data_IF_797387965886
#
_entry.id   IF_797387965886
#
_cell.length_a   1.000
_cell.length_b   1.000
_cell.length_c   1.000
_cell.angle_alpha   90.00
_cell.angle_beta   90.00
_cell.angle_gamma   90.00
#
_symmetry.space_group_name_H-M   'P 1'
#
loop_
_entity.id
_entity.type
_entity.pdbx_description
1 polymer ?
#
# COMPACT_ATOMS: atom_id res chain seq x y z
N UNK A 1 -13.96 -26.18 -7.27
CA UNK A 1 -14.11 -26.31 -6.12
C UNK A 1 -15.49 -24.90 -5.80
N UNK A 2 -16.36 -25.29 -4.77
CA UNK A 2 -17.14 -23.88 -4.59
C UNK A 2 -16.04 -22.82 -3.08
N UNK A 3 -16.09 -21.83 -3.91
CA UNK A 3 -15.51 -21.18 -3.07
C UNK A 3 -16.47 -19.35 -2.68
N UNK A 4 -16.21 -19.70 -1.18
CA UNK A 4 -16.95 -17.64 -0.60
C UNK A 4 -16.35 -17.12 -0.42
N UNK A 5 -16.92 -15.51 -0.15
CA UNK A 5 -15.79 -14.43 0.31
C UNK A 5 -16.71 -13.89 1.03
N UNK A 6 -16.29 -13.40 2.30
CA UNK A 6 -17.30 -12.78 2.66
C UNK A 6 -16.16 -11.08 2.92
N UNK A 7 -16.69 -10.74 2.42
CA UNK A 7 -15.87 -9.03 1.92
C UNK A 7 -15.49 -8.95 0.43
N UNK A 8 -16.39 -8.49 -0.24
CA UNK A 8 -15.49 -8.36 -1.63
C UNK A 8 -15.42 -6.69 -2.27
N UNK A 9 -14.54 -6.21 -1.68
CA UNK A 9 -14.11 -5.28 -0.86
C UNK A 9 -13.27 -4.90 -2.34
N UNK A 10 -12.30 -4.01 -2.60
CA UNK A 10 -10.88 -3.78 -3.16
C UNK A 10 -9.93 -4.78 -3.50
N UNK A 11 -9.72 -5.63 -2.13
CA UNK A 11 -9.14 -6.57 -2.15
C UNK A 11 -9.83 -8.39 -2.51
N UNK A 12 -10.86 -8.04 -1.98
CA UNK A 12 -11.84 -9.11 -2.09
C UNK A 12 -12.40 -10.06 -3.52
N UNK A 13 -12.90 -8.64 -4.24
CA UNK A 13 -13.32 -8.71 -5.40
C UNK A 13 -12.12 -9.00 -6.52
N UNK A 14 -10.89 -8.41 -6.48
CA UNK A 14 -10.21 -9.37 -7.52
C UNK A 14 -9.46 -10.40 -7.35
N UNK A 15 -9.36 -10.58 -5.87
CA UNK A 15 -9.01 -12.31 -5.46
C UNK A 15 -10.24 -13.33 -5.87
N UNK A 16 -11.66 -12.58 -5.72
CA UNK A 16 -12.72 -13.52 -6.17
C UNK A 16 -12.52 -13.90 -7.56
N UNK A 17 -12.42 -13.00 -8.61
CA UNK A 17 -12.31 -12.63 -9.61
C UNK A 17 -10.93 -13.56 -10.14
N UNK A 18 -10.04 -13.39 -9.55
CA UNK A 18 -8.56 -14.52 -9.75
C UNK A 18 -9.49 -15.68 -9.66
N UNK A 19 -9.78 -16.59 -8.33
CA UNK A 19 -10.19 -17.77 -8.28
C UNK A 19 -10.65 -18.54 -9.08
N UNK A 20 -12.17 -17.49 -9.74
CA UNK A 20 -12.93 -17.56 -10.79
C UNK A 20 -12.03 -17.97 -11.91
N UNK A 21 -11.31 -17.28 -12.65
CA UNK A 21 -10.55 -17.38 -13.40
C UNK A 21 -10.07 -18.85 -13.54
N UNK A 22 -9.52 -19.53 -12.72
CA UNK A 22 -9.30 -20.69 -12.38
C UNK A 22 -10.07 -22.02 -12.26
N UNK A 23 -11.66 -21.52 -12.87
CA UNK A 23 -12.20 -22.65 -12.76
C UNK A 23 -13.21 -23.22 -11.60
N UNK A 24 -13.02 -22.13 -10.83
CA UNK A 24 -13.78 -22.29 -9.14
C UNK A 24 -14.96 -21.73 -9.54
N UNK A 25 -16.50 -22.35 -8.76
CA UNK A 25 -17.68 -21.60 -8.24
C UNK A 25 -17.32 -20.40 -7.37
N UNK A 26 -17.64 -19.26 -7.18
CA UNK A 26 -17.72 -18.41 -6.70
C UNK A 26 -18.81 -17.31 -6.56
N UNK A 27 -19.00 -17.62 -4.74
CA UNK A 27 -19.97 -16.66 -4.31
C UNK A 27 -19.68 -15.80 -3.12
N UNK A 28 -19.90 -14.45 -3.39
CA UNK A 28 -19.80 -13.85 -2.06
C UNK A 28 -20.48 -13.04 -1.47
N UNK A 29 -20.33 -12.58 -0.31
CA UNK A 29 -21.36 -10.96 0.10
C UNK A 29 -20.58 -10.08 1.04
N UNK A 30 -20.82 -8.59 0.68
CA UNK A 30 -20.34 -7.65 1.52
C UNK A 30 -21.24 -6.90 2.23
N UNK A 31 -20.79 -5.63 2.93
CA UNK A 31 -22.06 -5.42 3.76
C UNK A 31 -22.23 -4.11 3.06
N UNK A 32 -21.38 -3.72 2.34
CA UNK A 32 -21.79 -2.57 1.43
C UNK A 32 -22.82 -3.00 0.04
N UNK A 33 -23.72 -1.97 -0.11
CA UNK A 33 -24.36 -2.46 -1.47
C UNK A 33 -23.97 -1.90 -2.32
N UNK A 34 -22.63 -0.38 -2.34
CA UNK A 34 -22.19 -0.42 -3.58
C UNK A 34 -21.03 -1.94 -4.03
N UNK A 35 -20.84 -2.77 -3.16
CA UNK A 35 -19.92 -3.64 -3.60
C UNK A 35 -20.87 -4.23 -4.83
N UNK A 36 -22.28 -4.87 -4.48
CA UNK A 36 -23.24 -5.05 -5.32
C UNK A 36 -24.00 -4.55 -6.18
N UNK A 37 -23.57 -3.36 -6.55
CA UNK A 37 -23.71 -2.44 -7.93
C UNK A 37 -22.67 -2.76 -8.56
N UNK A 38 -21.02 -2.40 -7.84
CA UNK A 38 -20.34 -2.65 -8.87
C UNK A 38 -20.28 -4.29 -9.88
N UNK A 39 -20.53 -5.70 -9.09
CA UNK A 39 -20.61 -6.83 -9.32
C UNK A 39 -21.59 -6.78 -10.76
N UNK A 40 -22.80 -5.86 -10.09
CA UNK A 40 -24.42 -5.95 -11.21
C UNK A 40 -24.05 -5.19 -12.73
N UNK A 41 -23.34 -4.14 -12.26
CA UNK A 41 -23.29 -3.45 -13.08
C UNK A 41 -21.69 -3.77 -14.24
N UNK A 42 -21.41 -4.96 -13.74
CA UNK A 42 -19.77 -5.16 -14.50
C UNK A 42 -18.87 -3.89 -14.78
N UNK A 43 -18.97 -3.06 -13.50
CA UNK A 43 -18.00 -1.53 -13.40
C UNK A 43 -17.43 -1.60 -12.27
N UNK A 44 -15.76 -2.01 -12.42
CA UNK A 44 -14.95 -1.50 -11.00
C UNK A 44 -14.58 0.08 -10.85
N UNK A 45 -15.14 0.89 -9.95
CA UNK A 45 -14.62 2.43 -9.82
C UNK A 45 -13.59 2.81 -9.70
N UNK A 46 -12.31 1.65 -9.41
CA UNK A 46 -11.15 1.73 -9.33
C UNK A 46 -9.96 0.98 -10.93
N UNK A 47 -8.90 1.11 -10.83
CA UNK A 47 -7.78 0.55 -11.73
C UNK A 47 -7.41 -0.81 -10.47
N UNK A 48 -6.87 -1.61 -11.80
CA UNK A 48 -6.55 -3.49 -11.00
C UNK A 48 -6.32 -3.90 -12.52
N UNK A 49 -4.86 -4.28 -12.18
CA UNK A 49 -4.70 -4.90 -13.37
C UNK A 49 -5.65 -6.07 -13.66
N UNK A 50 -6.24 -6.77 -15.35
CA UNK A 50 -7.18 -8.20 -15.37
C UNK A 50 -8.71 -7.75 -15.06
N UNK A 51 -8.70 -6.76 -13.58
CA UNK A 51 -9.65 -6.85 -13.13
C UNK A 51 -11.24 -6.64 -13.61
N UNK A 52 -10.76 -5.48 -14.46
CA UNK A 52 -12.03 -5.53 -15.07
C UNK A 52 -12.29 -6.49 -16.34
N UNK A 53 -11.90 -6.63 -16.72
CA UNK A 53 -11.78 -7.79 -18.20
C UNK A 53 -12.12 -8.98 -17.77
N UNK A 54 -11.83 -9.21 -16.43
CA UNK A 54 -12.30 -10.45 -15.69
C UNK A 54 -13.96 -10.69 -15.31
N UNK A 55 -13.90 -9.14 -14.44
CA UNK A 55 -15.29 -8.77 -14.02
C UNK A 55 -16.57 -8.70 -15.46
N UNK A 56 -16.09 -8.03 -16.32
CA UNK A 56 -17.25 -8.68 -17.47
C UNK A 56 -17.62 -9.94 -17.98
N UNK A 57 -16.91 -10.96 -17.88
CA UNK A 57 -16.98 -12.12 -17.98
C UNK A 57 -17.94 -12.85 -16.98
N UNK A 58 -17.28 -12.62 -15.55
CA UNK A 58 -17.18 -13.21 -14.21
C UNK A 58 -19.04 -13.86 -14.03
N UNK A 59 -18.83 -15.02 -13.60
CA UNK A 59 -20.60 -15.15 -12.82
C UNK A 59 -20.58 -15.32 -11.27
N UNK A 60 -19.61 -14.65 -10.57
CA UNK A 60 -19.62 -13.89 -9.23
C UNK A 60 -21.29 -13.64 -8.52
N UNK A 61 -21.72 -14.60 -8.38
CA UNK A 61 -23.18 -14.16 -8.00
C UNK A 61 -22.94 -13.37 -6.34
N UNK A 62 -23.68 -12.33 -5.90
CA UNK A 62 -23.58 -11.76 -4.63
C UNK A 62 -24.46 -11.93 -3.88
N UNK A 63 -24.80 -12.64 -3.05
CA UNK A 63 -25.39 -13.49 -2.00
C UNK A 63 -25.62 -13.18 -0.68
N UNK A 64 -26.44 -13.68 0.36
CA UNK A 64 -26.54 -13.73 1.48
C UNK A 64 -25.25 -14.31 2.18
N UNK A 65 -24.99 -14.00 3.46
CA UNK A 65 -23.97 -14.97 4.35
C UNK A 65 -24.44 -16.20 4.71
N UNK A 66 -25.93 -17.09 4.93
CA UNK A 66 -26.04 -17.86 4.56
C UNK A 66 -26.01 -18.88 3.11
N UNK A 67 -26.22 -18.47 2.28
CA UNK A 67 -26.25 -19.12 0.92
C UNK A 67 -24.36 -18.97 1.13
N UNK A 68 -23.73 -17.88 0.93
CA UNK A 68 -22.16 -18.32 0.92
C UNK A 68 -21.65 -19.77 2.00
N UNK A 69 -22.13 -19.38 3.06
CA UNK A 69 -21.59 -20.63 3.67
C UNK A 69 -22.59 -22.08 3.36
N UNK A 70 -23.53 -22.34 2.33
CA UNK A 70 -24.21 -23.16 1.88
C UNK A 70 -23.34 -23.89 0.88
N UNK A 71 -23.21 -22.84 0.47
CA UNK A 71 -22.49 -22.41 -1.35
C UNK A 71 -20.69 -23.34 -1.19
N UNK A 72 -20.20 -23.18 -0.25
CA UNK A 72 -18.84 -23.04 -0.19
C UNK A 72 -18.13 -24.24 0.75
N UNK A 73 -17.00 -24.69 0.06
CA UNK A 73 -16.03 -25.82 0.88
C UNK A 73 -14.98 -24.48 2.01
N UNK A 74 -14.51 -23.65 1.19
CA UNK A 74 -13.80 -22.84 1.55
C UNK A 74 -13.55 -21.41 1.71
N UNK A 75 -14.21 -20.88 2.91
CA UNK A 75 -14.42 -19.53 2.90
C UNK A 75 -13.33 -18.43 3.34
N UNK A 76 -12.77 -17.61 2.13
CA UNK A 76 -12.02 -16.18 2.60
C UNK A 76 -12.58 -15.40 3.10
N UNK A 77 -12.42 -14.66 4.05
CA UNK A 77 -12.43 -13.07 5.07
C UNK A 77 -11.54 -12.25 4.96
N UNK A 78 -11.55 -11.55 3.57
CA UNK A 78 -10.84 -10.06 3.31
C UNK A 78 -11.42 -9.16 3.94
N UNK A 79 -11.84 -8.83 5.31
CA UNK A 79 -12.56 -7.86 5.95
C UNK A 79 -11.07 -6.84 6.18
N UNK A 80 -11.33 -5.63 5.84
CA UNK A 80 -10.26 -4.59 6.48
C UNK A 80 -10.67 -4.45 7.85
N UNK A 81 -9.24 -4.13 8.20
CA UNK A 81 -9.01 -3.97 9.74
C UNK A 81 -8.07 -2.25 9.54
N UNK A 82 -9.40 -1.02 9.78
CA UNK A 82 -8.81 0.38 9.26
C UNK A 82 -8.35 0.65 10.13
N UNK A 83 -7.66 2.00 10.84
CA UNK A 83 -7.28 2.94 11.24
C UNK A 83 -8.21 3.97 11.29
N UNK A 84 -8.39 4.99 12.04
CA UNK A 84 -8.45 6.29 12.47
C UNK A 84 -8.05 6.98 10.98
N UNK A 85 -8.68 7.79 9.72
CA UNK A 85 -7.84 8.71 9.14
C UNK A 85 -6.81 9.57 9.56
N UNK A 86 -6.72 10.32 10.79
CA UNK A 86 -6.19 10.63 11.54
C UNK A 86 -4.29 9.98 11.94
N UNK A 87 -4.36 8.49 11.45
CA UNK A 87 -3.33 7.77 11.62
C UNK A 87 -2.82 7.20 10.11
N UNK A 88 -3.16 7.77 8.80
CA UNK A 88 -3.09 7.12 7.27
C UNK A 88 -2.00 7.85 6.85
N UNK A 89 -1.25 8.58 7.49
CA UNK A 89 0.22 9.02 7.46
C UNK A 89 0.37 10.08 6.57
N UNK A 90 -0.98 10.76 6.21
CA UNK A 90 -1.13 12.05 5.24
C UNK A 90 -0.99 13.27 5.70
N UNK A 91 -0.97 13.22 6.82
CA UNK A 91 -0.56 14.31 7.98
C UNK A 91 0.73 13.88 8.92
N UNK A 92 1.06 15.07 10.04
CA UNK A 92 1.84 14.67 10.68
C UNK A 92 1.12 13.21 11.70
N UNK A 93 2.11 12.37 12.52
CA UNK A 93 1.92 11.22 13.36
C UNK A 93 0.90 12.27 14.99
N UNK A 94 0.23 11.86 15.37
CA UNK A 94 -0.20 12.42 16.37
C UNK A 94 0.94 11.46 17.75
N UNK A 95 1.03 11.94 18.70
CA UNK A 95 2.19 11.04 19.56
C UNK A 95 2.00 10.28 20.02
N UNK A 96 0.64 9.73 20.23
CA UNK A 96 -0.41 8.73 20.61
C UNK A 96 -0.06 7.60 19.17
N UNK A 97 0.18 6.08 19.66
CA UNK A 97 0.25 5.12 18.72
C UNK A 97 -0.90 4.43 19.37
N UNK A 98 -2.05 3.81 17.80
CA UNK A 98 -2.94 3.11 18.17
C UNK A 98 -2.48 1.55 17.26
N UNK A 99 -3.42 0.53 18.21
CA UNK A 99 -3.51 -0.34 17.69
C UNK A 99 -5.14 -0.66 15.64
N UNK A 100 -4.74 -1.71 15.19
CA UNK A 100 -5.59 -1.46 14.05
C UNK A 100 -7.21 -1.98 14.73
N UNK A 101 -8.48 -1.09 14.30
CA UNK A 101 -9.73 -1.35 14.90
C UNK A 101 -10.25 -2.76 13.83
N UNK A 102 -10.05 -3.82 15.02
CA UNK A 102 -10.87 -5.11 14.60
C UNK A 102 -12.49 -5.52 15.02
N UNK A 103 -13.01 -4.23 14.64
CA UNK A 103 -14.61 -4.26 15.14
C UNK A 103 -15.24 -4.94 13.57
N UNK A 104 -15.08 -4.60 12.57
CA UNK A 104 -15.69 -5.52 11.58
C UNK A 104 -15.35 -6.61 11.65
N UNK A 105 -14.09 -6.57 11.43
CA UNK A 105 -13.12 -8.09 11.39
C UNK A 105 -13.80 -9.31 12.43
N UNK A 106 -13.71 -8.67 13.55
CA UNK A 106 -15.10 -10.00 14.51
C UNK A 106 -15.94 -9.89 14.15
N UNK A 107 -17.07 -8.72 14.13
CA UNK A 107 -18.34 -9.00 13.66
C UNK A 107 -18.90 -9.80 12.40
N UNK A 108 -18.11 -9.60 11.65
CA UNK A 108 -17.61 -10.06 10.08
C UNK A 108 -17.65 -12.00 10.81
N UNK A 109 -16.75 -12.28 11.19
CA UNK A 109 -16.37 -13.68 11.64
C UNK A 109 -17.57 -14.42 12.44
N UNK A 110 -17.55 -13.35 13.72
CA UNK A 110 -19.29 -13.72 14.08
C UNK A 110 -19.89 -14.31 13.79
N UNK A 111 -20.59 -13.19 12.76
CA UNK A 111 -21.73 -13.64 11.63
C UNK A 111 -21.47 -15.14 10.91
N UNK A 112 -20.38 -15.46 10.31
CA UNK A 112 -20.07 -15.95 9.77
C UNK A 112 -19.63 -17.38 10.82
N UNK A 113 -19.25 -17.61 11.84
CA UNK A 113 -19.21 -18.34 12.74
C UNK A 113 -20.86 -18.88 13.01
N UNK A 114 -21.24 -17.84 13.50
CA UNK A 114 -22.83 -18.59 13.61
C UNK A 114 -23.62 -19.08 13.10
N UNK A 115 -23.55 -18.88 11.73
CA UNK A 115 -24.17 -19.11 10.81
C UNK A 115 -23.52 -20.88 10.71
N UNK A 116 -22.28 -21.08 10.11
CA UNK A 116 -21.25 -22.23 9.88
C UNK A 116 -22.38 -23.27 11.21
N UNK A 117 -22.27 -22.38 12.14
CA UNK A 117 -22.51 -23.40 13.85
C UNK A 117 -24.00 -24.10 13.47
N UNK A 118 -24.76 -23.07 13.14
CA UNK A 118 -26.18 -23.31 12.42
C UNK A 118 -26.49 -24.33 11.34
N UNK A 119 -26.09 -24.54 10.33
CA UNK A 119 -25.88 -25.66 9.56
C UNK A 119 -25.05 -26.87 9.80
N UNK A 120 -24.15 -26.96 10.88
CA UNK A 120 -23.44 -27.91 11.46
C UNK A 120 -22.60 -28.92 10.58
N UNK A 121 -22.15 -27.63 9.69
CA UNK A 121 -20.89 -28.60 8.95
C UNK A 121 -19.50 -28.22 8.66
N UNK A 122 -18.15 -28.61 8.79
CA UNK A 122 -17.49 -28.12 8.66
C UNK A 122 -16.62 -27.37 7.91
N UNK A 123 -16.74 -26.11 8.28
CA UNK A 123 -15.91 -24.98 6.67
C UNK A 123 -14.55 -24.70 6.99
N UNK A 124 -13.60 -24.44 6.33
CA UNK A 124 -11.84 -24.12 6.26
C UNK A 124 -12.38 -22.63 6.13
N UNK A 125 -12.50 -21.51 6.82
CA UNK A 125 -12.40 -20.27 7.01
C UNK A 125 -10.94 -19.71 7.10
N UNK A 126 -10.73 -19.07 5.67
CA UNK A 126 -9.12 -18.23 5.43
C UNK A 126 -9.31 -17.04 5.75
N UNK A 127 -8.84 -16.55 7.13
CA UNK A 127 -9.17 -14.96 7.04
C UNK A 127 -7.56 -14.36 6.50
N UNK A 128 -7.84 -13.28 6.04
CA UNK A 128 -5.98 -12.83 4.90
C UNK A 128 -6.20 -11.54 5.89
N UNK A 129 -6.82 -11.15 6.51
CA UNK A 129 -6.96 -9.43 7.07
C UNK A 129 -5.12 -9.29 7.96
N UNK A 130 -4.86 -7.97 7.58
CA UNK A 130 -3.89 -7.78 8.70
C UNK A 130 -4.32 -7.40 9.80
N UNK A 131 -3.33 -8.34 10.98
CA UNK A 131 -3.35 -8.37 12.16
C UNK A 131 -2.50 -8.18 13.48
N UNK A 132 -2.11 -7.68 14.36
CA UNK A 132 -1.19 -7.74 15.00
C UNK A 132 -0.96 -9.02 15.85
N UNK A 133 0.74 -9.86 15.86
CA UNK A 133 0.63 -10.68 16.64
C UNK A 133 0.08 -10.96 17.92
N UNK A 134 -1.06 -12.35 18.01
CA UNK A 134 -1.66 -12.55 19.22
C UNK A 134 -3.07 -12.25 18.99
N UNK A 135 -3.71 -11.36 18.07
CA UNK A 135 -4.66 -11.08 17.90
C UNK A 135 -5.84 -12.30 17.38
N UNK A 136 -5.19 -12.77 16.64
CA UNK A 136 -6.24 -14.19 16.09
C UNK A 136 -6.54 -15.10 16.87
N UNK A 137 -5.91 -15.55 18.06
CA UNK A 137 -5.61 -15.67 19.85
C UNK A 137 -6.72 -15.48 20.23
N UNK A 138 -6.72 -14.26 21.02
CA UNK A 138 -7.24 -13.66 21.48
C UNK A 138 -8.69 -12.81 21.31
N UNK A 139 -8.69 -12.41 20.15
CA UNK A 139 -9.46 -11.40 19.70
C UNK A 139 -10.94 -12.45 18.82
N UNK A 140 -10.02 -13.78 17.90
CA UNK A 140 -10.98 -14.16 17.19
C UNK A 140 -11.65 -14.99 17.67
N UNK A 141 -10.47 -16.14 17.78
CA UNK A 141 -10.78 -18.04 18.42
C UNK A 141 -12.08 -17.78 19.26
N UNK A 142 -12.00 -16.58 20.03
CA UNK A 142 -13.25 -16.92 21.30
C UNK A 142 -14.71 -16.89 20.59
N UNK A 143 -14.49 -15.95 19.23
CA UNK A 143 -15.92 -15.86 18.42
C UNK A 143 -16.19 -16.74 17.19
N UNK A 144 -14.93 -17.92 17.45
CA UNK A 144 -15.85 -18.55 16.76
C UNK A 144 -16.38 -20.51 17.18
N UNK A 145 -17.11 -21.30 16.73
CA UNK A 145 -17.68 -22.04 16.85
C UNK A 145 -17.02 -23.45 16.38
N UNK A 146 -17.36 -24.87 17.20
CA UNK A 146 -16.38 -25.89 16.44
C UNK A 146 -16.80 -26.25 15.12
N UNK A 147 -17.47 -25.89 14.46
CA UNK A 147 -17.30 -25.87 12.73
C UNK A 147 -16.50 -25.08 11.92
N UNK A 148 -16.30 -24.22 12.56
CA UNK A 148 -15.21 -22.85 11.87
C UNK A 148 -14.01 -23.46 11.77
N UNK A 149 -13.46 -23.93 10.62
CA UNK A 149 -11.83 -24.47 10.91
C UNK A 149 -10.83 -23.32 10.40
N UNK A 150 -10.43 -22.61 11.68
CA UNK A 150 -9.78 -22.04 11.01
C UNK A 150 -8.31 -22.06 10.46
N UNK A 151 -8.40 -20.65 8.92
CA UNK A 151 -6.53 -20.78 8.95
C UNK A 151 -6.19 -19.16 8.68
N UNK A 152 -5.51 -18.44 9.01
CA UNK A 152 -4.47 -17.47 9.14
C UNK A 152 -3.60 -17.59 7.60
N UNK A 153 -4.14 -16.58 6.51
CA UNK A 153 -3.20 -17.04 5.66
C UNK A 153 -3.14 -14.84 4.65
N UNK A 154 -2.49 -14.40 5.81
CA UNK A 154 -2.19 -13.36 5.03
C UNK A 154 -1.54 -12.92 3.76
N UNK A 155 -2.24 -12.12 2.84
CA UNK A 155 -1.49 -11.67 1.64
C UNK A 155 -0.47 -10.86 1.74
N UNK A 156 0.40 -11.07 1.03
CA UNK A 156 1.33 -10.22 0.56
C UNK A 156 1.43 -9.68 -1.18
N UNK A 157 0.28 -9.05 -1.08
CA UNK A 157 -0.08 -8.28 -2.88
C UNK A 157 0.07 -6.92 -2.08
N UNK A 158 0.07 -6.40 -3.52
CA UNK A 158 -0.04 -4.65 -3.73
C UNK A 158 -1.00 -4.34 -4.53
N UNK A 159 -1.92 -3.42 -4.13
CA UNK A 159 -2.88 -2.65 -4.76
C UNK A 159 -2.73 -2.30 -6.37
N UNK A 160 -3.43 -2.53 -7.18
CA UNK A 160 -3.31 -2.58 -8.59
C UNK A 160 -2.95 -3.68 -9.57
N UNK A 161 -2.39 -4.79 -8.76
CA UNK A 161 -1.89 -6.05 -8.76
C UNK A 161 -2.10 -7.20 -8.61
N UNK A 162 -3.28 -7.26 -7.90
CA UNK A 162 -3.99 -7.90 -7.03
C UNK A 162 -3.82 -9.35 -7.41
N UNK A 163 -4.95 -9.40 -8.38
CA UNK A 163 -4.66 -10.68 -9.25
C UNK A 163 -3.72 -11.22 -9.85
N UNK A 164 -2.46 -10.36 -10.19
CA UNK A 164 -1.26 -11.12 -10.72
C UNK A 164 -0.32 -11.83 -9.18
N UNK A 165 -0.60 -10.98 -8.71
CA UNK A 165 0.32 -11.25 -7.24
C UNK A 165 -0.40 -12.65 -6.69
N UNK A 166 -2.00 -12.42 -6.51
CA UNK A 166 -2.63 -13.95 -5.90
C UNK A 166 -2.04 -14.93 -6.81
N UNK A 167 -2.20 -14.92 -7.97
CA UNK A 167 -2.43 -15.94 -8.83
C UNK A 167 -0.71 -16.63 -9.14
N UNK A 168 0.21 -15.55 -8.68
CA UNK A 168 1.73 -15.63 -8.45
C UNK A 168 2.62 -15.66 -6.96
N UNK A 169 2.30 -15.70 -6.21
CA UNK A 169 3.01 -15.29 -4.93
C UNK A 169 4.33 -15.88 -5.10
N UNK A 170 5.72 -14.92 -4.34
CA UNK A 170 6.61 -15.38 -3.96
C UNK A 170 6.62 -16.60 -2.76
N UNK A 171 5.53 -16.15 -2.01
CA UNK A 171 4.73 -17.48 -1.04
C UNK A 171 3.61 -17.56 -0.48
N UNK A 172 3.09 -18.86 -0.19
CA UNK A 172 2.28 -18.75 0.85
C UNK A 172 2.18 -19.16 2.28
N UNK A 173 1.42 -17.92 3.17
CA UNK A 173 1.88 -18.08 4.40
C UNK A 173 0.42 -18.47 5.02
N UNK A 174 0.61 -19.37 5.68
CA UNK A 174 0.26 -20.13 7.15
C UNK A 174 0.27 -19.90 8.05
N UNK A 175 -0.67 -19.52 9.10
CA UNK A 175 -0.90 -19.78 10.73
C UNK A 175 -1.84 -20.61 10.66
N UNK A 176 -1.37 -21.59 11.47
CA UNK A 176 -2.48 -22.80 11.44
C UNK A 176 -2.18 -23.54 13.20
N UNK A 177 -3.30 -23.78 13.81
CA UNK A 177 -3.62 -24.53 14.71
C UNK A 177 -4.29 -26.28 14.27
N UNK A 178 -4.84 -26.02 13.04
CA UNK A 178 -5.49 -27.24 12.68
C UNK A 178 -4.78 -27.63 11.53
N UNK A 179 -3.85 -28.59 10.82
CA UNK A 179 -3.94 -29.02 9.89
C UNK A 179 -4.60 -29.53 9.12
N UNK A 180 -5.80 -30.13 9.59
CA UNK A 180 -6.83 -31.01 8.20
C UNK A 180 -7.10 -29.34 7.26
N UNK A 181 -7.67 -28.27 8.24
CA UNK A 181 -7.82 -27.30 7.43
C UNK A 181 -6.84 -26.39 6.57
N UNK A 182 -5.48 -26.33 7.18
CA UNK A 182 -4.14 -26.04 6.20
C UNK A 182 -4.08 -27.11 4.90
N UNK A 183 -3.91 -28.41 4.94
CA UNK A 183 -4.39 -28.78 4.03
C UNK A 183 -5.23 -29.32 3.15
N UNK A 184 -6.78 -29.25 3.42
CA UNK A 184 -7.44 -28.61 2.28
C UNK A 184 -7.27 -27.05 2.06
N UNK A 185 -7.07 -26.33 2.41
CA UNK A 185 -6.45 -24.82 1.94
C UNK A 185 -5.33 -25.26 0.82
N UNK A 186 -4.07 -25.72 1.44
CA UNK A 186 -2.92 -25.95 0.57
C UNK A 186 -3.51 -26.40 -0.82
N UNK A 187 -4.81 -28.32 -0.65
CA UNK A 187 -4.85 -28.93 -2.33
C UNK A 187 -6.04 -27.33 -2.93
N UNK A 188 -6.46 -26.55 -2.52
CA UNK A 188 -7.31 -25.53 -3.07
C UNK A 188 -6.21 -24.80 -3.80
N UNK A 189 -5.40 -24.04 -3.32
CA UNK A 189 -4.02 -22.70 -3.71
C UNK A 189 -3.23 -24.01 -5.18
N UNK A 190 -3.28 -25.59 -4.77
CA UNK A 190 -2.31 -26.02 -5.73
C UNK A 190 -3.17 -26.19 -7.26
N UNK A 191 -4.08 -25.87 -6.96
CA UNK A 191 -5.33 -25.76 -8.41
C UNK A 191 -5.04 -24.49 -8.68
N UNK A 192 -4.62 -23.30 -8.21
CA UNK A 192 -4.22 -21.94 -8.92
C UNK A 192 -2.71 -21.97 -9.06
N UNK A 193 -1.65 -22.15 -8.74
CA UNK A 193 -0.40 -21.97 -9.27
C UNK A 193 0.45 -22.68 -8.39
N UNK A 194 2.01 -23.16 -8.44
CA UNK A 194 2.82 -23.84 -7.32
C UNK A 194 3.79 -23.18 -6.99
N UNK A 195 3.41 -22.29 -6.40
CA UNK A 195 4.40 -20.90 -5.83
C UNK A 195 5.12 -21.78 -4.29
N UNK A 196 5.82 -21.92 -3.11
CA UNK A 196 5.88 -22.65 -1.83
C UNK A 196 5.37 -22.34 -1.33
N UNK A 197 4.86 -23.26 -0.16
CA UNK A 197 3.99 -22.89 1.11
C UNK A 197 5.14 -23.30 2.34
N UNK A 198 4.79 -21.53 3.01
CA UNK A 198 5.57 -22.08 4.49
C UNK A 198 4.33 -21.64 5.60
N UNK A 199 4.67 -23.00 6.13
CA UNK A 199 3.55 -23.16 7.34
C UNK A 199 4.22 -22.99 8.22
N UNK A 200 3.19 -22.38 9.87
CA UNK A 200 3.93 -21.50 10.76
C UNK A 200 2.86 -21.25 11.86
N UNK A 201 3.29 -21.52 13.14
CA UNK A 201 2.24 -20.86 14.18
C UNK A 201 1.36 -18.96 13.76
N UNK A 202 0.36 -19.24 14.04
CA UNK A 202 -0.50 -17.82 14.13
C UNK A 202 0.55 -16.94 14.37
N UNK A 203 0.65 -17.00 15.40
CA UNK A 203 1.18 -15.30 16.11
C UNK A 203 2.77 -14.93 15.00
N UNK A 204 3.29 -16.34 14.85
CA UNK A 204 4.39 -15.80 13.74
C UNK A 204 4.11 -15.14 12.41
N UNK A 205 3.04 -16.02 11.81
CA UNK A 205 2.15 -15.30 10.41
C UNK A 205 1.91 -14.38 10.95
N UNK A 206 1.24 -13.77 11.81
CA UNK A 206 0.71 -12.20 11.97
C UNK A 206 2.04 -11.42 11.95
N UNK A 207 2.84 -11.80 12.80
CA UNK A 207 4.32 -11.58 12.77
C UNK A 207 5.05 -11.21 11.67
N UNK A 208 4.94 -11.95 10.88
CA UNK A 208 5.72 -12.05 9.21
C UNK A 208 5.35 -11.30 8.31
N UNK A 209 3.53 -11.04 8.65
CA UNK A 209 3.31 -10.34 7.99
C UNK A 209 3.31 -8.64 7.42
N UNK A 210 3.59 -8.26 9.14
CA UNK A 210 3.41 -7.00 9.55
C UNK A 210 4.88 -6.54 9.05
N UNK A 211 5.76 -7.26 8.93
CA UNK A 211 7.36 -6.90 9.36
C UNK A 211 7.92 -7.08 7.60
N UNK A 212 7.12 -8.19 6.99
CA UNK A 212 7.23 -8.01 5.69
C UNK A 212 7.39 -6.65 5.24
N UNK A 213 6.35 -5.71 5.51
CA UNK A 213 6.11 -4.17 5.26
C UNK A 213 6.98 -3.67 5.67
N UNK A 214 7.52 -3.74 6.61
CA UNK A 214 8.59 -3.15 7.81
C UNK A 214 9.75 -3.10 6.78
N UNK A 215 9.99 -4.12 6.55
CA UNK A 215 11.11 -4.44 5.71
C UNK A 215 11.56 -4.18 4.30
N UNK A 216 10.41 -3.75 4.04
CA UNK A 216 10.32 -2.97 2.43
C UNK A 216 10.37 -1.37 3.06
N UNK A 217 9.61 -0.78 3.82
CA UNK A 217 10.05 0.57 4.51
C UNK A 217 11.28 1.05 4.96
N UNK A 218 11.84 -0.35 5.50
CA UNK A 218 13.27 0.23 5.79
C UNK A 218 14.28 0.62 4.74
N UNK A 219 14.30 -0.29 3.63
CA UNK A 219 14.75 -0.09 2.17
C UNK A 219 14.15 1.25 1.88
N UNK A 220 13.36 1.65 1.96
CA UNK A 220 12.72 2.97 1.12
C UNK A 220 13.75 3.97 2.07
N UNK A 221 13.57 3.89 3.13
CA UNK A 221 14.04 5.04 4.03
C UNK A 221 15.73 5.15 4.38
N UNK A 222 16.16 4.05 4.08
CA UNK A 222 18.06 3.92 4.16
C UNK A 222 18.12 4.19 2.48
N UNK A 223 17.45 3.98 1.28
CA UNK A 223 18.07 4.95 0.03
C UNK A 223 17.23 6.15 -0.07
N UNK A 224 16.06 6.97 0.82
CA UNK A 224 15.75 8.24 1.14
C UNK A 224 16.95 8.90 1.34
N UNK A 225 17.24 8.44 2.84
CA UNK A 225 18.65 8.73 3.11
C UNK A 225 19.98 9.60 2.42
N UNK A 226 20.41 8.05 1.71
CA UNK A 226 21.59 8.05 0.99
C UNK A 226 20.72 9.11 -0.34
N UNK A 227 20.10 9.48 -0.67
CA UNK A 227 19.25 10.43 -1.63
C UNK A 227 19.72 11.82 -1.29
N UNK A 228 19.15 11.83 -0.08
CA UNK A 228 19.60 13.39 0.61
C UNK A 228 21.37 13.67 1.02
N UNK A 229 21.87 12.19 1.32
CA UNK A 229 23.80 12.43 1.25
C UNK A 229 24.58 12.79 0.41
N UNK A 230 23.70 12.09 -0.95
CA UNK A 230 24.21 12.56 -2.08
C UNK A 230 24.15 14.06 -3.04
N UNK A 231 23.22 14.41 -2.66
CA UNK A 231 22.36 16.05 -2.76
C UNK A 231 23.08 16.88 -1.84
N UNK A 232 23.51 16.10 -0.78
CA UNK A 232 25.06 17.30 -0.46
C UNK A 232 26.15 17.14 -0.63
N UNK A 233 26.59 15.94 -0.90
CA UNK A 233 28.11 15.65 -1.52
C UNK A 233 28.73 15.65 -2.66
N UNK A 234 29.46 16.61 -2.96
CA UNK A 234 29.80 17.07 -4.89
C UNK A 234 30.48 15.58 -5.16
N UNK A 235 30.48 15.60 -6.65
CA UNK A 235 30.38 14.38 -7.83
C UNK A 235 29.82 12.86 -6.84
N UNK A 236 28.47 12.69 -6.52
CA UNK A 236 27.54 11.99 -6.04
C UNK A 236 26.44 12.04 -7.09
N UNK A 237 25.86 10.24 -6.84
CA UNK A 237 24.62 9.92 -7.66
C UNK A 237 24.44 8.99 -6.88
N UNK A 238 22.37 9.39 -6.67
CA UNK A 238 22.40 8.25 -5.58
C UNK A 238 21.91 7.18 -6.33
N UNK A 239 21.64 7.21 -7.89
CA UNK A 239 21.13 5.42 -8.90
C UNK A 239 22.83 5.38 -9.10
N UNK A 240 23.69 6.02 -9.10
CA UNK A 240 24.80 5.07 -9.35
C UNK A 240 25.27 4.37 -7.85
N UNK A 241 24.89 4.49 -6.95
CA UNK A 241 25.53 3.81 -5.53
C UNK A 241 24.24 3.03 -5.62
N UNK A 242 23.35 3.10 -5.30
CA UNK A 242 22.09 1.69 -5.08
C UNK A 242 22.29 1.03 -6.91
N UNK A 243 22.39 1.26 -7.61
CA UNK A 243 22.83 0.34 -8.98
C UNK A 243 24.05 0.02 -8.26
N UNK A 244 25.34 0.10 -7.93
CA UNK A 244 26.11 -0.94 -7.50
C UNK A 244 25.53 -1.55 -6.25
N UNK A 245 25.04 -1.22 -5.18
CA UNK A 245 24.01 -2.06 -4.35
C UNK A 245 23.19 -3.20 -4.85
N UNK A 246 22.58 -3.26 -6.10
CA UNK A 246 21.52 -3.91 -6.47
C UNK A 246 21.92 -4.95 -7.40
N UNK A 247 23.62 -4.61 -7.68
CA UNK A 247 24.18 -6.14 -8.08
C UNK A 247 24.41 -6.51 -6.99
N UNK A 248 24.55 -6.49 -5.61
CA UNK A 248 25.01 -7.33 -4.49
C UNK A 248 23.78 -8.23 -4.12
N UNK A 249 23.28 -9.07 -5.28
CA UNK A 249 22.50 -10.08 -4.72
C UNK A 249 22.45 -10.75 -3.86
N UNK A 250 23.78 -11.26 -3.31
CA UNK A 250 23.95 -12.84 -2.49
C UNK A 250 23.95 -12.23 -1.04
N UNK A 251 24.03 -10.95 -0.54
CA UNK A 251 24.27 -10.20 0.69
C UNK A 251 22.68 -9.21 0.87
N UNK A 252 22.60 -8.69 -0.07
CA UNK A 252 20.89 -7.67 -0.35
C UNK A 252 20.10 -8.70 -1.03
N UNK A 253 18.86 -9.04 -0.47
CA UNK A 253 18.01 -10.15 -0.45
C UNK A 253 17.56 -9.85 -1.48
N UNK A 254 16.92 -8.42 -2.42
CA UNK A 254 16.20 -8.07 -3.64
C UNK A 254 16.78 -6.30 -3.84
N UNK A 255 16.79 -6.31 -5.10
CA UNK A 255 17.27 -5.22 -5.82
C UNK A 255 15.90 -3.95 -6.04
N UNK A 256 14.45 -4.51 -5.18
CA UNK A 256 13.38 -4.22 -5.94
C UNK A 256 13.37 -2.97 -4.25
N UNK A 257 12.96 -1.74 -4.49
CA UNK A 257 13.02 -0.70 -3.74
C UNK A 257 14.23 -0.43 -3.37
N UNK A 258 15.36 -0.64 -4.20
CA UNK A 258 16.43 0.39 -3.77
C UNK A 258 16.78 1.67 -4.88
N UNK A 259 15.85 2.27 -4.43
CA UNK A 259 15.54 3.74 -5.18
C UNK A 259 15.13 4.90 -4.76
N UNK A 260 16.07 6.17 -5.13
CA UNK A 260 15.68 6.85 -4.09
C UNK A 260 14.36 7.81 -4.29
N UNK A 261 13.67 8.77 -3.61
CA UNK A 261 11.87 8.94 -4.25
C UNK A 261 11.63 9.65 -3.05
N UNK A 262 10.23 9.98 -3.30
CA UNK A 262 9.78 10.10 -2.20
C UNK A 262 9.26 8.61 -1.02
N UNK A 263 9.11 9.31 0.07
CA UNK A 263 8.86 8.37 0.93
C UNK A 263 7.62 7.05 0.96
N UNK A 264 7.63 6.10 1.63
CA UNK A 264 7.19 5.19 1.74
C UNK A 264 5.52 5.60 1.62
N UNK A 265 4.25 4.86 1.28
CA UNK A 265 2.76 5.13 1.08
C UNK A 265 1.89 3.95 0.75
N UNK A 266 0.86 4.18 0.22
CA UNK A 266 -0.41 3.10 0.54
C UNK A 266 -0.68 3.06 1.69
N UNK A 267 -2.24 1.97 1.40
CA UNK A 267 -2.73 1.51 2.73
C UNK A 267 -2.10 0.96 3.80
N UNK A 268 -0.41 0.53 3.35
CA UNK A 268 0.27 -0.63 4.17
C UNK A 268 1.47 0.05 5.05
N UNK A 269 1.95 0.70 4.42
CA UNK A 269 3.34 0.70 5.06
C UNK A 269 3.43 1.82 6.12
N UNK A 270 2.23 3.06 5.79
CA UNK A 270 2.72 3.74 7.46
C UNK A 270 2.09 2.93 8.86
N UNK A 271 0.70 2.92 8.05
CA UNK A 271 -0.10 1.55 9.21
C UNK A 271 0.76 0.70 9.79
N UNK A 272 1.12 -0.28 9.27
CA UNK A 272 1.45 -1.46 9.88
C UNK A 272 3.18 -0.91 11.22
N UNK A 273 3.76 0.23 10.39
CA UNK A 273 4.63 0.45 11.36
C UNK A 273 4.38 1.69 12.30
N UNK A 274 3.48 2.48 12.08
CA UNK A 274 2.41 2.98 13.42
C UNK A 274 1.89 1.94 14.29
N UNK A 275 1.23 0.78 13.73
CA UNK A 275 0.74 -0.55 14.75
C UNK A 275 1.45 -1.09 15.57
N UNK A 276 2.97 -1.15 14.68
CA UNK A 276 4.56 -1.53 15.09
C UNK A 276 4.86 -1.00 16.21
N UNK A 277 4.86 -0.23 16.13
CA UNK A 277 5.62 1.38 17.00
C UNK A 277 4.34 1.09 18.11
N UNK A 278 3.16 1.43 17.98
CA UNK A 278 2.44 0.49 19.06
C UNK A 278 2.65 -0.54 20.18
N UNK A 279 2.80 -1.75 19.29
CA UNK A 279 3.20 -3.01 20.06
C UNK A 279 4.50 -3.07 20.43
N UNK A 280 5.38 -2.20 20.04
CA UNK A 280 6.85 -1.92 20.63
C UNK A 280 6.77 -1.06 21.97
N UNK A 281 6.17 -0.38 22.19
CA UNK A 281 5.59 0.44 23.29
C UNK A 281 4.90 -0.61 24.37
N UNK A 282 3.89 -1.27 23.83
CA UNK A 282 3.16 -2.60 24.92
C UNK A 282 4.08 -3.54 25.30
N UNK A 283 5.13 -4.22 24.56
CA UNK A 283 6.01 -5.44 24.80
C UNK A 283 7.32 -4.53 25.53
N UNK A 284 7.85 -3.01 25.77
CA UNK A 284 8.50 -2.62 26.25
C UNK A 284 9.91 -2.94 25.80
N UNK A 285 9.68 -2.77 24.12
CA UNK A 285 10.74 -3.18 23.85
C UNK A 285 12.15 -2.02 24.16
N UNK A 286 13.92 -2.36 24.14
CA UNK A 286 14.65 -1.49 24.22
C UNK A 286 14.45 -0.28 22.94
N UNK A 287 14.10 -0.62 21.96
CA UNK A 287 14.36 0.53 20.71
C UNK A 287 13.05 0.19 20.37
N UNK A 288 12.22 1.71 19.86
CA UNK A 288 11.01 1.53 18.77
C UNK A 288 11.66 1.81 17.31
N UNK A 289 12.11 0.89 16.87
CA UNK A 289 12.56 0.54 14.88
C UNK A 289 11.69 1.25 14.38
N UNK A 290 10.14 1.25 14.53
CA UNK A 290 8.94 1.22 13.49
C UNK A 290 8.44 3.22 13.70
N UNK A 291 8.88 3.68 15.07
CA UNK A 291 8.57 4.76 14.98
C UNK A 291 9.62 5.55 14.59
N UNK A 292 10.48 5.34 14.72
CA UNK A 292 12.17 5.95 13.88
C UNK A 292 12.30 5.63 12.26
N UNK A 293 11.22 5.34 11.69
CA UNK A 293 11.21 4.64 10.34
C UNK A 293 9.87 5.99 9.87
N UNK A 294 9.15 5.83 10.70
CA UNK A 294 7.92 6.91 10.60
C UNK A 294 8.45 8.65 10.52
N UNK A 295 9.50 8.70 11.67
CA UNK A 295 10.25 9.94 12.04
C UNK A 295 10.98 10.54 10.39
N UNK A 296 11.55 9.31 10.28
CA UNK A 296 12.52 9.49 9.17
C UNK A 296 11.64 9.86 7.56
N UNK A 297 10.27 9.55 7.84
CA UNK A 297 9.48 9.66 6.53
C UNK A 297 9.10 11.28 7.02
N UNK A 298 8.61 11.38 7.63
CA UNK A 298 8.00 12.89 8.26
C UNK A 298 9.39 13.98 7.83
N UNK A 299 10.56 13.77 8.23
CA UNK A 299 11.89 14.53 8.68
C UNK A 299 12.17 14.80 7.31
N UNK A 300 12.14 13.53 6.38
CA UNK A 300 12.63 13.72 5.08
C UNK A 300 11.63 14.56 4.53
N UNK A 301 10.26 14.51 4.64
CA UNK A 301 9.35 15.52 3.99
C UNK A 301 9.61 17.00 4.46
N UNK A 302 9.83 16.94 5.72
CA UNK A 302 10.20 18.63 5.77
C UNK A 302 11.54 19.34 5.57
N UNK A 303 12.31 18.18 4.94
CA UNK A 303 13.89 18.58 4.59
C UNK A 303 13.19 18.94 2.84
N UNK A 304 12.65 17.74 2.19
CA UNK A 304 11.83 18.21 0.92
C UNK A 304 11.22 19.94 1.07
N UNK A 305 10.36 19.78 1.69
CA UNK A 305 9.91 20.95 1.94
C UNK A 305 11.00 22.52 2.39
N UNK A 306 11.93 22.24 2.89
CA UNK A 306 12.86 23.25 2.87
C UNK A 306 13.88 23.28 1.61
N UNK A 307 13.95 22.40 1.20
CA UNK A 307 14.36 22.31 -0.47
C UNK A 307 13.74 23.21 -1.48
N UNK A 308 12.43 23.36 -1.28
CA UNK A 308 11.17 23.89 -2.29
C UNK A 308 11.60 25.75 -1.91
N UNK A 309 11.66 25.81 -0.09
CA UNK A 309 11.68 27.44 -0.19
C UNK A 309 13.09 27.90 -0.17
N UNK A 310 14.15 27.02 -0.19
CA UNK A 310 15.59 27.39 -0.25
C UNK A 310 15.59 27.66 -1.76
N UNK A 311 15.15 26.85 -2.63
CA UNK A 311 15.07 26.75 -3.94
C UNK A 311 14.36 28.34 -4.50
N UNK A 312 13.05 28.85 -4.15
CA UNK A 312 12.36 29.72 -4.04
C UNK A 312 13.19 31.12 -3.43
N UNK A 313 13.96 31.09 -2.50
CA UNK A 313 14.98 32.26 -2.01
C UNK A 313 16.17 32.47 -2.77
N UNK A 314 16.52 31.47 -3.71
CA UNK A 314 17.55 31.43 -4.82
C UNK A 314 17.51 32.42 -5.78
N UNK A 315 16.13 31.80 -6.37
CA UNK A 315 16.19 32.48 -7.45
C UNK A 315 15.10 34.20 -7.21
N UNK A 316 14.61 33.98 -6.57
CA UNK A 316 13.48 35.43 -6.03
C UNK A 316 13.87 35.88 -5.12
N UNK A 317 14.96 35.50 -4.19
CA UNK A 317 15.29 36.28 -2.84
C UNK A 317 14.20 36.26 -1.94
N UNK A 318 13.09 35.47 -1.81
CA UNK A 318 12.27 35.08 -0.54
C UNK A 318 11.84 33.91 -0.82
N UNK A 319 11.32 33.07 0.34
CA UNK A 319 10.77 32.00 0.15
C UNK A 319 9.66 31.37 -0.69
N UNK A 320 8.53 32.71 -0.53
CA UNK A 320 7.52 32.45 -1.18
C UNK A 320 7.34 33.43 -2.86
N UNK A 321 8.37 33.33 -3.61
CA UNK A 321 8.63 33.63 -4.14
C UNK A 321 7.86 33.10 -5.87
N UNK A 322 7.68 31.83 -5.73
CA UNK A 322 7.37 31.43 -6.70
C UNK A 322 5.79 30.09 -6.28
N UNK A 323 4.84 30.76 -7.00
CA UNK A 323 3.56 29.45 -7.00
C UNK A 323 4.30 27.98 -6.91
N UNK A 324 3.66 27.22 -5.97
CA UNK A 324 4.12 25.91 -5.64
C UNK A 324 2.86 24.74 -6.31
N UNK A 325 3.63 23.90 -7.34
CA UNK A 325 2.69 23.03 -7.94
C UNK A 325 3.19 21.50 -7.44
N UNK A 326 2.85 20.55 -7.16
CA UNK A 326 3.18 18.96 -7.11
C UNK A 326 2.44 18.32 -8.00
N UNK A 327 2.99 17.56 -8.93
CA UNK A 327 2.83 16.51 -9.58
C UNK A 327 2.70 15.82 -9.36
N UNK A 328 1.25 14.74 -9.03
CA UNK A 328 1.15 13.54 -8.75
C UNK A 328 0.59 13.70 -6.90
N UNK A 329 -0.08 12.80 -7.15
CA UNK A 329 -1.32 12.83 -5.55
C UNK A 329 -1.56 11.72 -5.22
N UNK A 330 -1.15 10.45 -6.38
CA UNK A 330 -1.04 8.82 -6.24
C UNK A 330 0.03 8.53 -5.23
N UNK A 331 0.34 7.33 -4.58
CA UNK A 331 1.29 6.99 -3.59
C UNK A 331 2.47 6.43 -5.27
N UNK A 332 2.03 5.88 -5.58
CA UNK A 332 2.93 5.23 -6.80
C UNK A 332 2.54 5.43 -8.34
N UNK A 333 3.46 5.39 -9.43
CA UNK A 333 2.59 5.42 -10.55
C UNK A 333 1.63 4.58 -10.65
N UNK A 334 0.76 5.46 -11.83
CA UNK A 334 -0.25 4.38 -12.58
C UNK A 334 -1.22 4.11 -11.90
N UNK A 335 -1.70 4.53 -10.55
CA UNK A 335 -2.84 4.54 -9.64
C UNK A 335 -3.42 5.74 -9.52
N UNK A 336 -4.70 5.77 -9.16
CA UNK A 336 -5.49 6.91 -8.61
C UNK A 336 -5.73 6.45 -6.77
N UNK A 337 -4.62 6.02 -6.02
CA UNK A 337 -4.83 5.37 -4.75
C UNK A 337 -3.96 6.93 -3.92
N UNK A 338 -4.31 7.41 -3.27
CA UNK A 338 -3.83 8.45 -2.36
C UNK A 338 -3.83 8.57 -0.86
N UNK A 339 -3.84 7.17 -0.49
CA UNK A 339 -3.92 6.90 1.05
C UNK A 339 -2.09 6.38 1.24
N UNK A 340 -1.73 6.98 2.52
CA UNK A 340 -0.55 7.90 3.01
C UNK A 340 0.18 8.14 2.08
N UNK A 341 -0.20 8.53 1.11
CA UNK A 341 0.80 9.45 -0.17
C UNK A 341 1.65 10.49 0.68
N UNK A 342 2.92 10.18 0.25
CA UNK A 342 4.13 11.42 0.53
C UNK A 342 3.68 12.79 0.13
N UNK A 343 3.48 12.79 -1.50
CA UNK A 343 3.02 13.98 -1.90
C UNK A 343 2.10 14.69 -1.51
N UNK A 344 1.16 14.17 -0.46
CA UNK A 344 0.10 15.02 -0.07
C UNK A 344 0.40 15.75 1.43
N UNK A 345 1.26 14.34 2.15
CA UNK A 345 1.84 14.72 3.37
C UNK A 345 3.11 16.29 2.94
N UNK A 346 3.74 16.34 1.92
CA UNK A 346 4.46 17.27 1.73
C UNK A 346 4.03 18.33 1.22
N UNK A 347 2.66 18.73 0.80
CA UNK A 347 1.50 19.41 0.39
C UNK A 347 0.83 20.45 1.80
N UNK A 348 0.92 19.22 2.77
CA UNK A 348 0.20 19.58 3.85
C UNK A 348 1.36 20.29 4.82
N UNK A 349 2.49 19.51 5.01
CA UNK A 349 3.47 20.58 5.82
C UNK A 349 3.94 22.03 4.88
N UNK A 350 3.95 22.28 3.61
CA UNK A 350 4.10 23.35 3.07
C UNK A 350 3.03 24.50 3.27
N UNK A 351 1.47 23.97 3.09
CA UNK A 351 0.62 24.64 3.66
C UNK A 351 0.17 25.25 5.23
N UNK A 352 1.06 24.20 5.95
CA UNK A 352 0.93 24.61 7.48
C UNK A 352 2.35 25.91 7.70
N UNK A 353 3.06 25.83 6.94
CA UNK A 353 4.30 26.86 6.61
C UNK A 353 3.70 28.23 6.05
N UNK A 354 2.28 27.80 5.29
CA UNK A 354 1.79 29.26 4.95
C UNK A 354 1.90 29.61 3.59
N UNK A 355 2.44 28.19 2.52
CA UNK A 355 2.31 28.37 1.39
C UNK A 355 0.87 28.08 0.77
N UNK A 356 0.54 28.28 -0.28
CA UNK A 356 -0.82 28.00 -1.08
C UNK A 356 0.15 26.93 -2.36
N UNK A 357 -0.34 26.12 -2.13
CA UNK A 357 0.11 24.57 -3.09
C UNK A 357 -1.10 24.49 -3.97
N UNK A 358 -0.95 23.72 -5.03
CA UNK A 358 -1.37 23.36 -6.00
C UNK A 358 -1.09 21.83 -6.11
N UNK A 359 -1.99 21.11 -6.44
CA UNK A 359 -2.07 19.59 -7.07
C UNK A 359 -2.71 18.92 -8.26
N UNK A 360 -1.64 18.56 -8.74
CA UNK A 360 -2.27 17.68 -10.10
C UNK A 360 -2.18 16.57 -10.12
N UNK A 361 -3.01 15.25 -10.80
CA UNK A 361 -2.44 13.95 -10.94
C UNK A 361 -3.62 13.22 -12.06
N UNK A 362 -2.59 12.86 -13.62
CA UNK A 362 -4.16 12.51 -14.29
C UNK A 362 -4.25 11.43 -14.25
N UNK A 363 -3.63 10.58 -13.18
CA UNK A 363 -4.83 9.45 -12.91
C UNK A 363 -6.06 9.47 -11.91
N UNK A 364 -6.30 10.79 -11.59
CA UNK A 364 -6.61 10.79 -10.29
C UNK A 364 -8.13 12.71 -10.87
N UNK A 365 -7.54 13.43 -11.02
CA UNK A 365 -8.14 14.07 -12.02
C UNK A 365 -8.77 14.32 -13.17
N UNK A 366 -9.61 14.60 -13.37
CA UNK A 366 -10.48 14.82 -14.77
C UNK A 366 -10.15 15.88 -15.38
N UNK A 367 -9.54 17.27 -15.42
CA UNK A 367 -9.00 18.33 -16.36
C UNK A 367 -7.71 18.90 -14.87
N UNK A 368 -7.30 18.95 -15.92
CA UNK A 368 -5.95 20.48 -15.27
C UNK A 368 -6.35 21.39 -14.97
N UNK A 369 -6.61 22.40 -13.93
CA UNK A 369 -6.93 23.66 -14.01
C UNK A 369 -5.89 24.76 -14.80
N UNK A 370 -6.36 25.39 -16.26
CA UNK A 370 -5.13 26.01 -16.74
C UNK A 370 -4.41 27.03 -15.42
N UNK A 371 -3.48 26.72 -15.47
CA UNK A 371 -2.66 27.16 -14.31
C UNK A 371 -1.99 28.81 -15.28
N UNK A 372 -2.16 29.80 -14.12
CA UNK A 372 -1.70 31.23 -14.69
C UNK A 372 0.29 30.97 -15.53
N UNK A 373 -0.20 31.42 -16.90
CA UNK A 373 1.11 31.28 -17.48
C UNK A 373 2.25 31.72 -16.65
N UNK A 374 2.46 31.65 -15.63
CA UNK A 374 3.78 32.50 -14.70
C UNK A 374 4.48 31.57 -14.46
N UNK A 375 5.74 31.78 -14.07
CA UNK A 375 6.94 30.61 -13.77
C UNK A 375 6.80 29.86 -12.51
N UNK A 376 6.60 28.92 -11.75
CA UNK A 376 6.85 28.26 -10.81
C UNK A 376 7.78 27.16 -10.34
N UNK A 377 7.62 26.76 -9.14
CA UNK A 377 7.87 25.45 -8.73
C UNK A 377 7.06 24.19 -9.07
N UNK A 378 7.76 23.58 -9.86
CA UNK A 378 6.80 21.69 -10.29
C UNK A 378 8.03 21.38 -9.15
N UNK A 379 6.97 20.16 -8.32
CA UNK A 379 7.93 19.08 -7.87
C UNK A 379 7.13 17.87 -8.06
N UNK A 380 7.97 16.75 -8.35
CA UNK A 380 7.58 15.73 -9.15
C UNK A 380 6.56 14.63 -7.83
N UNK A 381 6.14 14.61 -7.60
CA UNK A 381 5.21 14.23 -6.02
C UNK A 381 4.99 12.44 -6.21
N UNK A 382 4.80 12.21 -7.79
CA UNK A 382 5.05 10.62 -8.02
C UNK A 382 4.97 10.39 -9.82
N UNK A 383 5.95 9.30 -9.81
CA UNK A 383 7.13 9.11 -10.91
C UNK A 383 5.87 8.68 -12.02
N UNK A 384 4.81 9.64 -12.04
CA UNK A 384 3.61 9.10 -13.40
C UNK A 384 4.91 9.42 -15.01
N UNK A 385 4.53 8.20 -15.64
CA UNK A 385 5.37 8.84 -17.35
C UNK A 385 5.05 9.93 -17.79
N UNK A 386 3.46 10.59 -18.04
CA UNK A 386 3.28 11.53 -18.40
C UNK A 386 4.04 12.89 -17.87
N UNK A 387 4.67 12.79 -16.63
CA UNK A 387 4.98 14.07 -16.57
C UNK A 387 6.72 14.12 -17.26
N UNK A 388 7.14 13.33 -17.81
CA UNK A 388 8.21 13.71 -18.62
C UNK A 388 7.91 14.60 -20.01
N UNK A 389 6.41 14.63 -20.29
CA UNK A 389 5.98 15.29 -21.67
C UNK A 389 4.88 16.25 -21.26
N UNK A 390 5.09 16.87 -20.37
CA UNK A 390 4.30 17.49 -19.08
C UNK A 390 4.65 19.07 -20.07
N UNK A 391 3.38 20.34 -19.97
CA UNK A 391 3.62 21.23 -20.92
C UNK A 391 4.22 22.44 -19.34
N UNK A 392 5.36 22.37 -18.79
CA UNK A 392 5.62 23.48 -17.86
C UNK A 392 6.15 24.91 -18.53
N UNK A 393 5.81 25.52 -17.62
CA UNK A 393 5.91 26.54 -18.12
C UNK A 393 6.93 27.66 -17.70
N UNK A 394 7.74 28.55 -18.80
CA UNK A 394 8.93 28.69 -19.22
C UNK A 394 9.81 29.59 -17.69
N UNK A 395 10.31 29.72 -17.61
CA UNK A 395 11.16 30.17 -16.40
C UNK A 395 10.68 29.45 -15.10
N UNK A 396 10.21 28.29 -15.45
CA UNK A 396 9.95 27.30 -14.16
C UNK A 396 11.05 26.57 -13.41
N UNK A 397 11.12 26.04 -12.66
CA UNK A 397 11.71 25.35 -11.20
C UNK A 397 11.20 23.58 -11.14
N UNK A 398 11.98 22.67 -11.95
CA UNK A 398 11.22 21.13 -11.72
C UNK A 398 12.24 20.73 -10.63
N UNK A 399 11.75 20.77 -9.39
CA UNK A 399 12.25 19.40 -8.52
C UNK A 399 11.91 18.07 -8.51
N UNK A 400 12.92 17.66 -9.27
CA UNK A 400 13.03 16.19 -9.49
C UNK A 400 13.05 14.94 -8.66
N UNK A 401 12.88 14.44 -7.88
CA UNK A 401 13.37 13.05 -6.89
C UNK A 401 13.58 11.71 -7.31
N UNK A 402 12.81 11.67 -8.30
CA UNK A 402 13.09 10.71 -9.20
C UNK A 402 13.92 10.46 -10.13
N UNK A 403 14.75 11.48 -10.79
CA UNK A 403 15.63 11.99 -11.72
C UNK A 403 15.47 11.10 -13.10
N UNK A 404 14.56 11.71 -13.18
CA UNK A 404 14.19 10.42 -14.47
C UNK A 404 13.22 12.18 -15.59
N UNK A 405 13.08 12.88 -15.15
CA UNK A 405 12.53 14.40 -16.00
C UNK A 405 13.68 14.63 -16.61
N UNK A 406 13.74 14.93 -18.01
CA UNK A 406 14.55 15.44 -19.13
C UNK A 406 14.77 16.76 -19.03
N UNK A 407 15.92 17.26 -19.74
CA UNK A 407 15.96 18.77 -20.05
C UNK A 407 14.52 19.71 -20.57
N UNK A 408 14.11 20.38 -19.93
CA UNK A 408 12.95 21.13 -20.41
C UNK A 408 13.54 22.27 -21.18
N UNK A 409 13.38 22.78 -22.47
CA UNK A 409 13.55 24.41 -22.82
C UNK A 409 12.89 25.19 -21.61
N UNK A 410 14.10 26.00 -21.41
CA UNK A 410 13.83 27.29 -20.37
C UNK A 410 12.80 26.93 -18.91
N UNK A 411 13.61 26.15 -18.88
CA UNK A 411 13.14 25.62 -17.41
C UNK A 411 14.35 25.18 -16.96
N UNK A 412 14.90 25.28 -15.30
CA UNK A 412 15.54 24.04 -14.96
C UNK A 412 15.41 23.30 -14.13
N UNK A 413 15.80 22.14 -13.88
CA UNK A 413 15.67 20.86 -13.67
C UNK A 413 16.53 20.70 -12.50
N UNK A 414 16.29 20.19 -11.31
CA UNK A 414 16.92 20.16 -10.40
C UNK A 414 16.95 18.79 -9.97
N UNK A 415 17.70 17.20 -10.29
CA UNK A 415 17.18 16.35 -9.70
C UNK A 415 18.31 15.66 -8.73
N UNK A 416 17.07 15.48 -7.15
CA UNK A 416 18.03 15.64 -6.24
C UNK A 416 18.49 13.78 -6.01
N UNK A 417 19.73 14.35 -5.07
CA UNK A 417 20.43 13.54 -5.56
C UNK A 417 21.22 12.99 -6.04
N UNK A 418 21.66 14.09 -7.37
CA UNK A 418 22.87 13.94 -8.57
C UNK A 418 23.26 15.12 -8.34
N UNK A 419 24.29 15.20 -8.21
CA UNK A 419 25.18 16.16 -8.06
C UNK A 419 26.44 16.19 -8.99
N UNK A 420 26.51 15.40 -9.91
CA UNK A 420 27.37 14.89 -10.95
C UNK A 420 28.34 16.01 -11.29
N UNK A 421 28.09 17.09 -11.71
CA UNK A 421 27.96 18.03 -12.78
C UNK A 421 28.15 19.64 -11.74
N UNK A 422 27.66 19.50 -10.69
CA UNK A 422 27.47 20.79 -9.57
C UNK A 422 29.18 21.43 -9.04
N UNK A 423 29.62 22.28 -9.64
CA UNK A 423 30.87 22.75 -9.02
C UNK A 423 30.47 23.95 -7.54
N UNK A 424 30.77 23.23 -6.50
CA UNK A 424 30.96 23.75 -5.25
C UNK A 424 31.49 25.10 -4.91
#
# INVERSE_FOLDING_TARGET
MNIGFIGLGKLGLPVALAVESRGHNVVGYDISNEVKNIIDAKKLPYREIWAQEHLDKSKIEFVDVEKVVEHSEIIFVPIQTPHDPLYEGTTRLPDERVDFDYTWLKSGLKTLSDEIEKQGEDKVVIVISTVLPGTIRKEIKPLLGEHTKLCYNPFFIAMGTTMRDFLSPEIVLFGVDDDVAAKKAEKFYRTLHHSPFYKTTIENAELIKVVYNTFISTKIAFVNTLMEACHKLPNTNVDDVTNALKMCDERIISDKYLSGGMGDGGGCHPRDNIALSWLSRELNLSYDWFDNIMMQRENQTDWLANLIEETSFKYKGCYNGYPIKILGKSFKPETNITTGSPSILLKNILEERGHKVEMWDPYIDDSENESQQEAMIYFIGTKHPEFTSYSYNGGSIIIDPWRYIPSIDNCEVIHIGDSLNETH
#
